data_IF_514589249460
#
_entry.id   IF_514589249460
#
_cell.length_a   1.000
_cell.length_b   1.000
_cell.length_c   1.000
_cell.angle_alpha   90.00
_cell.angle_beta   90.00
_cell.angle_gamma   90.00
#
_symmetry.space_group_name_H-M   'P 1'
#
loop_
_entity.id
_entity.type
_entity.pdbx_description
1 polymer ?
#
# COMPACT_ATOMS: atom_id res chain seq x y z
N UNK A 1 18.55 -28.52 43.60
CA UNK A 1 18.25 -26.85 43.05
C UNK A 1 18.41 -26.81 41.39
N UNK A 2 20.03 -26.96 41.05
CA UNK A 2 19.95 -26.53 39.50
C UNK A 2 19.51 -28.03 38.81
N UNK A 3 19.17 -29.12 38.93
CA UNK A 3 18.39 -30.47 38.44
C UNK A 3 16.99 -29.39 37.68
N UNK A 4 16.14 -29.13 38.76
CA UNK A 4 14.77 -29.22 38.57
C UNK A 4 14.79 -27.39 37.63
N UNK A 5 15.76 -26.61 37.80
CA UNK A 5 15.79 -25.47 36.97
C UNK A 5 16.52 -25.64 35.47
N UNK A 6 16.45 -26.63 35.66
CA UNK A 6 17.21 -27.73 34.20
C UNK A 6 15.97 -27.89 33.50
N UNK A 7 15.33 -29.17 34.40
CA UNK A 7 14.07 -29.10 33.89
C UNK A 7 12.82 -28.45 33.22
N UNK A 8 12.67 -27.34 34.11
CA UNK A 8 12.03 -26.15 34.17
C UNK A 8 12.31 -25.88 32.39
N UNK A 9 13.63 -25.56 32.32
CA UNK A 9 14.24 -24.40 30.72
C UNK A 9 14.08 -26.06 29.72
N UNK A 10 13.45 -27.07 29.96
CA UNK A 10 13.43 -27.70 28.77
C UNK A 10 11.82 -27.99 28.43
N UNK A 11 11.22 -28.06 29.30
CA UNK A 11 9.59 -27.64 29.09
C UNK A 11 9.50 -26.53 29.05
N UNK A 12 9.99 -25.33 29.23
CA UNK A 12 10.25 -24.07 28.41
C UNK A 12 10.28 -24.17 26.97
N UNK A 13 11.18 -25.05 26.23
CA UNK A 13 12.18 -25.05 25.22
C UNK A 13 10.78 -25.67 24.30
N UNK A 14 10.36 -26.71 24.91
CA UNK A 14 9.51 -27.44 24.13
C UNK A 14 7.62 -27.23 23.92
N UNK A 15 7.52 -26.29 24.72
CA UNK A 15 6.23 -25.49 25.04
C UNK A 15 6.45 -24.06 24.01
N UNK A 16 7.85 -23.59 23.70
CA UNK A 16 8.28 -22.55 22.39
C UNK A 16 8.33 -23.35 21.27
N UNK A 17 8.47 -24.28 21.44
CA UNK A 17 8.51 -24.95 19.82
C UNK A 17 7.07 -25.40 19.19
N UNK A 18 6.52 -26.44 20.28
CA UNK A 18 4.86 -26.36 20.31
C UNK A 18 3.93 -24.72 19.74
N UNK A 19 4.24 -23.80 20.15
CA UNK A 19 3.63 -22.35 19.75
C UNK A 19 4.13 -22.04 19.09
N UNK A 20 5.39 -22.48 18.20
CA UNK A 20 6.01 -22.13 16.94
C UNK A 20 5.37 -23.15 15.38
N UNK A 21 5.13 -24.22 16.33
CA UNK A 21 4.40 -24.66 15.08
C UNK A 21 3.34 -24.78 15.14
N UNK A 22 2.36 -24.39 15.69
CA UNK A 22 0.47 -23.91 16.24
C UNK A 22 0.45 -22.62 15.36
N UNK A 23 1.37 -21.48 15.56
CA UNK A 23 1.79 -20.82 15.04
C UNK A 23 1.48 -20.29 13.45
N UNK A 24 2.64 -21.37 12.90
CA UNK A 24 3.01 -21.82 11.23
C UNK A 24 1.45 -22.32 10.76
N UNK A 25 0.85 -23.06 11.57
CA UNK A 25 -0.11 -23.55 10.66
C UNK A 25 -1.30 -22.58 11.04
N UNK A 26 -1.24 -21.94 11.70
CA UNK A 26 -2.28 -20.73 11.53
C UNK A 26 -2.31 -19.53 10.52
N UNK A 27 -0.58 -19.24 10.37
CA UNK A 27 -0.14 -18.43 9.60
C UNK A 27 -0.65 -18.78 7.84
N UNK A 28 -1.07 -20.36 7.46
CA UNK A 28 -1.84 -20.27 6.30
C UNK A 28 -3.27 -20.52 5.58
N UNK A 29 -3.87 -19.86 7.27
CA UNK A 29 -5.01 -19.39 6.79
C UNK A 29 -5.49 -18.32 7.19
N UNK A 30 -4.82 -17.31 7.25
CA UNK A 30 -5.04 -15.98 7.35
C UNK A 30 -5.30 -15.48 6.04
N UNK A 31 -5.84 -15.46 5.41
CA UNK A 31 -5.88 -14.86 3.34
C UNK A 31 -5.16 -13.64 4.10
N UNK A 32 -3.81 -13.63 2.56
CA UNK A 32 -3.42 -12.34 2.96
C UNK A 32 -3.70 -11.57 1.98
N UNK A 33 -3.53 -10.02 2.19
CA UNK A 33 -4.11 -8.69 1.44
C UNK A 33 -4.59 -9.10 0.10
N UNK A 34 -3.63 -9.56 -0.76
CA UNK A 34 -4.18 -9.93 -2.27
C UNK A 34 -5.13 -10.77 -2.06
N UNK A 35 -5.34 -12.16 -1.41
CA UNK A 35 -6.65 -13.01 -1.51
C UNK A 35 -7.51 -12.37 -0.77
N UNK A 36 -7.74 -11.64 -0.03
CA UNK A 36 -8.98 -10.74 0.95
C UNK A 36 -9.53 -10.01 -0.80
N UNK A 37 -8.67 -9.10 -1.33
CA UNK A 37 -8.89 -8.43 -2.58
C UNK A 37 -9.81 -9.01 -3.55
N UNK A 38 -9.04 -10.32 -3.93
CA UNK A 38 -9.44 -11.40 -4.97
C UNK A 38 -11.16 -11.70 -4.60
N UNK A 39 -10.87 -11.98 -3.43
CA UNK A 39 -12.26 -12.73 -2.44
C UNK A 39 -13.73 -11.98 -3.00
N UNK A 40 -13.41 -10.15 -2.63
CA UNK A 40 -14.07 -9.17 -2.32
C UNK A 40 -14.77 -8.82 -3.82
N UNK A 41 -13.42 -8.99 -4.94
CA UNK A 41 -13.71 -9.10 -6.02
C UNK A 41 -15.08 -9.87 -6.59
N UNK A 42 -14.38 -10.92 -6.10
CA UNK A 42 -15.41 -12.20 -6.78
C UNK A 42 -16.70 -12.31 -6.42
N UNK A 43 -16.85 -11.89 -5.27
CA UNK A 43 -18.39 -11.31 -4.42
C UNK A 43 -19.30 -10.56 -5.16
N UNK A 44 -18.59 -9.40 -5.28
CA UNK A 44 -19.10 -7.83 -5.92
C UNK A 44 -19.56 -8.41 -7.31
N UNK A 45 -18.90 -8.99 -8.27
CA UNK A 45 -19.00 -9.57 -9.20
C UNK A 45 -20.58 -10.20 -9.57
N UNK A 46 -20.78 -11.64 -8.84
CA UNK A 46 -21.46 -12.36 -8.67
C UNK A 46 -22.78 -11.50 -8.18
N UNK A 47 -22.91 -10.21 -7.30
CA UNK A 47 -23.71 -9.95 -6.97
C UNK A 47 -24.40 -8.58 -8.04
N UNK A 48 -23.66 -8.04 -9.10
CA UNK A 48 -24.03 -7.98 -9.77
C UNK A 48 -24.71 -7.87 -11.05
N UNK A 49 -24.19 -9.43 -11.65
CA UNK A 49 -24.85 -10.14 -12.14
C UNK A 49 -26.11 -10.61 -11.79
N UNK A 50 -26.49 -10.63 -10.75
CA UNK A 50 -27.97 -11.03 -10.14
C UNK A 50 -28.97 -10.56 -10.56
N UNK A 51 -28.55 -9.13 -10.53
CA UNK A 51 -29.69 -7.89 -10.17
C UNK A 51 -29.91 -7.05 -11.50
N UNK A 52 -29.76 -7.27 -12.63
CA UNK A 52 -29.84 -6.93 -14.10
C UNK A 52 -29.37 -5.32 -13.84
N UNK A 53 -28.58 -4.64 -13.06
CA UNK A 53 -28.00 -3.21 -12.75
C UNK A 53 -27.71 -3.27 -13.61
N UNK A 54 -27.73 -1.71 -15.01
CA UNK A 54 -26.81 -1.42 -15.52
C UNK A 54 -25.60 -0.76 -14.44
N UNK A 55 -23.92 -1.52 -14.70
CA UNK A 55 -23.41 -0.51 -13.66
C UNK A 55 -23.35 1.16 -14.29
N UNK A 56 -24.10 1.67 -13.52
CA UNK A 56 -23.40 3.08 -13.09
C UNK A 56 -22.44 2.50 -12.57
N UNK A 57 -20.78 3.62 -13.89
CA UNK A 57 -19.63 3.56 -13.51
C UNK A 57 -19.04 3.64 -12.22
N UNK A 58 -19.37 3.06 -11.09
CA UNK A 58 -18.73 3.61 -9.76
C UNK A 58 -17.35 2.34 -9.64
N UNK A 59 -17.55 2.02 -10.95
CA UNK A 59 -15.93 0.82 -10.78
C UNK A 59 -15.05 1.58 -11.36
N UNK A 60 -14.68 3.30 -11.83
CA UNK A 60 -12.94 3.83 -11.82
C UNK A 60 -12.80 4.00 -10.10
N UNK A 61 -13.03 3.58 -9.20
CA UNK A 61 -12.08 3.18 -7.72
C UNK A 61 -11.79 2.19 -7.93
N UNK A 62 -10.15 1.88 -7.70
CA UNK A 62 -9.45 0.46 -7.53
C UNK A 62 -9.41 -0.82 -8.91
N UNK A 63 -9.39 -0.06 -9.80
CA UNK A 63 -8.18 -0.99 -10.82
C UNK A 63 -6.71 -0.81 -9.75
N UNK A 64 -5.94 -1.54 -9.25
CA UNK A 64 -4.19 -0.68 -9.19
C UNK A 64 -4.34 -1.14 -10.51
N UNK A 65 -3.51 0.08 -11.44
CA UNK A 65 -2.66 0.08 -12.56
C UNK A 65 -1.82 -1.00 -12.40
N UNK A 66 -1.91 -2.01 -12.36
CA UNK A 66 -0.81 -3.13 -12.70
C UNK A 66 0.42 -2.81 -14.01
N UNK A 67 0.46 -1.53 -13.93
CA UNK A 67 1.86 -0.84 -14.50
C UNK A 67 2.99 -0.86 -13.50
N UNK A 68 3.19 -2.19 -13.77
CA UNK A 68 4.74 -2.27 -13.57
C UNK A 68 5.61 -1.60 -14.18
N UNK A 69 6.27 -0.44 -13.03
CA UNK A 69 7.17 0.34 -14.27
C UNK A 69 7.52 -0.06 -15.08
N UNK A 70 8.02 -0.74 -16.35
CA UNK A 70 8.73 -0.93 -16.89
C UNK A 70 10.16 -0.56 -17.30
N UNK A 71 11.09 -0.85 -16.40
CA UNK A 71 12.48 -0.16 -16.21
C UNK A 71 13.12 0.05 -17.25
N UNK A 72 12.17 0.84 -18.22
CA UNK A 72 13.36 0.96 -19.91
C UNK A 72 13.43 2.36 -20.11
N UNK A 73 12.95 3.55 -18.74
CA UNK A 73 12.28 5.37 -19.12
C UNK A 73 13.02 5.64 -17.69
N UNK A 74 13.86 4.80 -17.18
CA UNK A 74 13.92 5.35 -15.78
C UNK A 74 16.14 7.05 -16.23
N UNK A 75 15.05 7.93 -16.94
CA UNK A 75 15.47 8.93 -16.74
C UNK A 75 16.15 9.20 -15.57
N UNK A 76 16.86 9.53 -15.17
CA UNK A 76 17.04 10.35 -13.92
C UNK A 76 16.29 11.44 -13.72
N UNK A 77 15.34 11.40 -13.21
CA UNK A 77 14.17 12.40 -12.72
C UNK A 77 14.54 13.01 -11.28
N UNK A 78 15.17 14.34 -11.59
CA UNK A 78 15.77 14.69 -10.57
C UNK A 78 14.59 14.89 -9.45
N UNK A 79 14.70 14.97 -7.93
CA UNK A 79 13.70 14.94 -7.12
C UNK A 79 12.84 15.71 -6.90
N UNK A 80 12.74 16.84 -7.74
CA UNK A 80 12.07 18.12 -7.84
C UNK A 80 11.03 18.01 -9.15
N UNK A 81 11.22 16.42 -9.92
CA UNK A 81 10.64 16.64 -10.99
C UNK A 81 9.59 15.18 -10.77
N UNK A 82 10.07 14.80 -9.73
CA UNK A 82 9.25 13.67 -8.77
C UNK A 82 7.54 13.74 -8.96
N UNK A 83 7.37 14.85 -7.92
CA UNK A 83 6.25 15.67 -7.71
C UNK A 83 4.74 15.43 -8.51
N UNK A 84 5.81 16.42 -9.40
CA UNK A 84 5.15 16.91 -10.76
C UNK A 84 4.47 15.47 -11.60
N UNK A 85 5.50 14.39 -12.22
CA UNK A 85 5.72 13.72 -13.08
C UNK A 85 4.18 12.45 -11.69
N UNK A 86 4.93 12.17 -10.43
CA UNK A 86 3.50 11.46 -10.00
C UNK A 86 2.11 11.85 -9.95
N UNK A 87 2.16 13.55 -9.90
CA UNK A 87 0.74 14.10 -10.07
C UNK A 87 -0.01 13.93 -11.20
N UNK A 88 1.32 13.88 -12.61
CA UNK A 88 0.53 13.49 -13.61
C UNK A 88 0.05 12.26 -14.29
N UNK A 89 0.75 11.05 -13.59
CA UNK A 89 -0.18 9.83 -13.38
C UNK A 89 -1.39 9.88 -13.09
N UNK A 90 -1.50 10.75 -11.55
CA UNK A 90 -3.04 10.35 -11.23
C UNK A 90 -4.07 11.27 -12.03
N UNK A 91 -3.41 12.36 -13.02
CA UNK A 91 -4.05 13.26 -13.84
C UNK A 91 -4.23 14.38 -12.55
N UNK A 92 -3.20 14.93 -11.85
CA UNK A 92 -3.64 15.33 -10.88
C UNK A 92 -2.55 16.88 -10.81
N UNK A 93 -2.53 17.30 -12.03
CA UNK A 93 -1.33 18.52 -12.11
C UNK A 93 -1.15 19.96 -12.07
N UNK A 94 -2.80 20.27 -11.83
CA UNK A 94 -3.30 21.36 -11.42
C UNK A 94 -2.83 21.62 -10.06
N UNK A 95 -2.60 20.66 -8.69
CA UNK A 95 -2.08 20.69 -8.03
C UNK A 95 -0.75 20.62 -7.78
N UNK A 96 0.10 20.98 -8.38
CA UNK A 96 1.67 20.40 -8.87
C UNK A 96 1.68 22.17 -7.64
N UNK A 97 1.50 23.26 -8.52
CA UNK A 97 1.56 24.82 -8.04
C UNK A 97 1.71 24.85 -6.55
N UNK A 98 0.40 24.23 -6.16
CA UNK A 98 -0.14 24.81 -4.53
C UNK A 98 1.04 23.87 -4.01
N UNK A 99 1.06 22.94 -4.03
CA UNK A 99 2.09 21.36 -3.29
C UNK A 99 3.32 22.00 -2.87
N UNK A 100 4.31 22.65 -4.14
CA UNK A 100 5.18 23.07 -4.46
C UNK A 100 5.48 25.03 -3.49
N UNK A 101 4.55 25.38 -3.50
CA UNK A 101 4.16 27.08 -2.95
C UNK A 101 4.60 26.35 -0.88
N UNK A 102 3.45 25.36 -0.69
CA UNK A 102 3.77 25.05 0.50
C UNK A 102 4.82 23.97 1.08
N UNK A 103 6.23 23.95 -0.15
CA UNK A 103 7.09 23.02 -0.02
C UNK A 103 6.72 21.87 0.62
N UNK A 104 5.69 21.17 -0.11
CA UNK A 104 5.84 19.55 0.37
C UNK A 104 6.26 19.00 -1.26
N UNK A 105 6.89 17.81 -0.28
CA UNK A 105 8.09 17.24 -1.48
C UNK A 105 7.43 15.38 -1.74
N UNK A 106 7.33 15.00 -2.78
CA UNK A 106 7.30 13.64 -3.12
C UNK A 106 7.33 12.59 -1.82
N UNK A 107 8.33 12.65 -1.20
CA UNK A 107 9.21 12.21 -0.20
C UNK A 107 7.88 12.03 1.02
N UNK A 108 7.13 13.66 1.43
CA UNK A 108 6.67 14.08 2.74
C UNK A 108 5.22 13.29 2.24
N UNK A 109 4.70 13.66 1.34
CA UNK A 109 3.06 13.55 0.26
C UNK A 109 2.90 11.78 1.13
N UNK A 110 3.35 10.85 1.59
CA UNK A 110 2.85 9.86 2.32
C UNK A 110 2.33 9.59 3.20
N UNK A 111 3.43 11.17 4.15
CA UNK A 111 3.27 11.07 5.97
C UNK A 111 2.49 12.62 5.91
N UNK A 112 1.39 13.20 4.84
CA UNK A 112 0.86 14.03 5.12
C UNK A 112 -0.84 13.51 5.66
N UNK A 113 -1.65 14.29 6.83
CA UNK A 113 -2.94 14.04 6.32
C UNK A 113 -3.83 14.85 5.26
N UNK A 114 -4.72 13.69 5.18
CA UNK A 114 -5.84 14.48 4.44
C UNK A 114 -6.27 15.68 4.43
N UNK A 115 -6.84 16.20 5.76
CA UNK A 115 -6.85 17.49 7.11
C UNK A 115 -6.06 18.56 5.63
N UNK A 116 -5.16 18.37 5.83
CA UNK A 116 -3.86 19.47 5.54
C UNK A 116 -4.16 19.39 3.99
N UNK A 117 -3.68 18.78 3.23
CA UNK A 117 -4.29 18.83 1.64
C UNK A 117 -6.00 19.38 1.18
N UNK A 118 -6.99 19.08 1.96
CA UNK A 118 -7.77 19.99 1.95
C UNK A 118 -7.99 21.53 2.71
N UNK A 119 -7.13 21.95 3.50
CA UNK A 119 -6.86 23.03 3.93
C UNK A 119 -5.77 23.72 3.18
N UNK A 120 -5.46 23.22 1.96
CA UNK A 120 -4.81 23.79 0.71
C UNK A 120 -5.33 23.98 -0.09
N UNK A 121 -6.77 23.76 -0.63
CA UNK A 121 -7.64 23.62 -1.61
C UNK A 121 -8.14 22.52 -2.09
N UNK A 122 -7.30 21.40 -1.73
CA UNK A 122 -7.40 20.05 -2.71
C UNK A 122 -8.51 19.45 -2.26
N UNK A 123 -9.74 19.08 -2.89
CA UNK A 123 -10.87 18.78 -2.22
C UNK A 123 -10.26 16.91 -1.76
N UNK A 124 -11.55 16.83 -1.11
CA UNK A 124 -11.71 15.75 -0.61
C UNK A 124 -10.85 13.87 -0.97
N UNK A 125 -11.53 14.05 -2.29
CA UNK A 125 -11.12 12.71 -3.10
C UNK A 125 -10.04 13.08 -3.48
N UNK A 126 -9.86 13.51 -4.38
CA UNK A 126 -8.24 13.81 -4.64
C UNK A 126 -6.79 13.96 -3.83
N UNK A 127 -7.17 14.68 -2.23
CA UNK A 127 -6.70 14.36 -1.27
C UNK A 127 -6.75 13.01 -0.22
N UNK A 128 -7.34 12.15 -0.43
CA UNK A 128 -7.05 10.79 -0.05
C UNK A 128 -6.53 10.03 -1.41
N UNK A 129 -6.71 10.37 -2.43
CA UNK A 129 -6.04 9.39 -3.67
C UNK A 129 -4.49 9.35 -3.66
N UNK A 130 -4.22 11.01 -3.50
CA UNK A 130 -2.46 11.43 -3.76
C UNK A 130 -2.41 10.91 -2.61
N UNK A 131 -2.52 11.14 -1.10
CA UNK A 131 -1.66 10.18 0.34
C UNK A 131 -1.76 8.67 -0.33
N UNK A 132 -3.24 8.25 -0.71
CA UNK A 132 -2.73 6.48 -0.84
C UNK A 132 -1.82 6.03 -2.31
N UNK A 133 -1.79 6.87 -2.98
CA UNK A 133 -1.16 6.11 -4.00
C UNK A 133 0.50 6.88 -3.45
N UNK A 134 0.67 7.55 -3.07
CA UNK A 134 2.04 8.31 -2.43
C UNK A 134 2.61 6.82 -1.73
N UNK A 135 2.18 6.19 -0.61
CA UNK A 135 1.94 5.49 0.67
C UNK A 135 2.71 4.26 -0.63
N UNK A 136 1.62 3.74 -1.45
CA UNK A 136 1.97 2.88 -1.69
C UNK A 136 3.15 2.84 -3.14
N UNK A 137 3.24 3.85 -3.39
CA UNK A 137 4.64 3.94 -4.24
C UNK A 137 5.88 3.83 -3.14
N UNK A 138 5.70 4.80 -2.35
CA UNK A 138 6.66 4.51 -1.27
C UNK A 138 7.16 3.60 -0.28
N UNK A 139 6.05 2.39 -0.07
CA UNK A 139 6.18 1.19 0.83
C UNK A 139 6.82 0.44 -0.43
N UNK A 140 6.90 0.54 -2.20
CA UNK A 140 7.14 -0.16 -3.14
C UNK A 140 8.47 -0.19 -3.45
N UNK A 141 9.04 1.34 -3.08
CA UNK A 141 10.07 1.83 -2.80
C UNK A 141 11.05 1.02 -2.31
N UNK A 142 10.25 0.85 -0.76
CA UNK A 142 11.45 0.50 0.49
C UNK A 142 11.59 -0.79 0.63
N UNK A 143 10.12 -1.47 -0.34
CA UNK A 143 10.43 -2.91 -0.22
C UNK A 143 11.67 -3.49 -1.73
N UNK A 144 11.77 -2.81 -2.24
CA UNK A 144 12.68 -2.82 -3.49
C UNK A 144 13.80 -2.80 -3.07
N UNK A 145 14.05 -1.45 -2.62
CA UNK A 145 15.37 -1.34 -1.53
C UNK A 145 15.98 -2.82 -0.65
N UNK A 146 15.01 -3.49 -0.03
CA UNK A 146 14.92 -3.91 1.17
C UNK A 146 15.47 -5.38 0.52
N UNK A 147 15.34 -5.49 -0.87
CA UNK A 147 15.07 -6.63 -1.55
C UNK A 147 16.78 -6.61 -2.27
N UNK A 148 17.54 -5.46 -2.30
CA UNK A 148 18.58 -4.84 -2.73
C UNK A 148 18.68 -4.75 -4.06
N UNK A 149 17.80 -3.96 -4.71
CA UNK A 149 17.27 -3.68 -5.93
C UNK A 149 17.52 -2.54 -5.75
N UNK A 150 17.96 -1.59 -6.68
CA UNK A 150 18.68 -0.15 -6.49
C UNK A 150 17.63 0.38 -7.86
N UNK A 151 16.81 0.98 -7.85
CA UNK A 151 16.47 1.90 -8.82
C UNK A 151 16.83 2.88 -8.90
#
# INVERSE_FOLDING_TARGET
MQRVIKDDLSRLHEEIAELRQQLSQQKSSIPTNVQISHLITANIQHLAAINNINPINISTSYQPSNSIIHPRQARKIEQEEMLRYFLSLLHYDEYSSILEQEKIDFCELPFIDERKLQGLGIPYGPSIRIIHEAQQYFTSLLTLKSNGIYV
#
